data_IF_445502169623
#
_entry.id   IF_445502169623
#
_cell.length_a   1.000
_cell.length_b   1.000
_cell.length_c   1.000
_cell.angle_alpha   90.00
_cell.angle_beta   90.00
_cell.angle_gamma   90.00
#
_symmetry.space_group_name_H-M   'P 1'
#
loop_
_entity.id
_entity.type
_entity.pdbx_description
1 polymer ?
#
# COMPACT_ATOMS: atom_id res chain seq x y z
N UNK A 1 -3.53 25.71 -6.62
CA UNK A 1 -2.55 24.47 -6.19
C UNK A 1 -3.83 23.13 -6.32
N UNK A 2 -2.90 22.41 -7.04
CA UNK A 2 -3.70 20.87 -6.97
C UNK A 2 -3.21 20.49 -6.17
N UNK A 3 -4.13 19.87 -5.11
CA UNK A 3 -3.60 19.39 -3.70
C UNK A 3 -2.94 17.63 -4.59
N UNK A 4 -1.45 17.79 -4.02
CA UNK A 4 -0.66 17.04 -4.18
C UNK A 4 -1.07 15.41 -4.04
N UNK A 5 -2.08 15.66 -2.83
CA UNK A 5 -2.63 14.18 -1.91
C UNK A 5 -3.44 13.63 -2.56
N UNK A 6 -4.48 14.45 -2.98
CA UNK A 6 -4.98 13.88 -4.15
C UNK A 6 -4.63 12.81 -5.46
N UNK A 7 -3.78 13.76 -5.68
CA UNK A 7 -3.27 13.07 -7.41
C UNK A 7 -2.70 11.95 -7.05
N UNK A 8 -2.01 11.49 -5.94
CA UNK A 8 -1.20 10.64 -5.28
C UNK A 8 -2.61 9.00 -5.17
N UNK A 9 -3.68 9.95 -4.77
CA UNK A 9 -4.54 8.82 -4.40
C UNK A 9 -5.66 8.50 -5.73
N UNK A 10 -5.54 9.11 -6.59
CA UNK A 10 -6.00 8.99 -7.87
C UNK A 10 -5.02 7.91 -8.82
N UNK A 11 -3.78 8.04 -8.35
CA UNK A 11 -2.84 7.26 -9.04
C UNK A 11 -2.60 6.10 -8.54
N UNK A 12 -2.87 6.01 -7.06
CA UNK A 12 -3.31 4.95 -6.00
C UNK A 12 -4.58 4.05 -6.82
N UNK A 13 -5.49 4.56 -7.38
CA UNK A 13 -6.75 4.24 -7.43
C UNK A 13 -6.81 3.56 -9.09
N UNK A 14 -5.80 3.92 -10.02
CA UNK A 14 -5.80 3.54 -10.85
C UNK A 14 -4.79 2.68 -11.38
N UNK A 15 -3.64 2.09 -10.07
CA UNK A 15 -2.70 0.85 -10.29
C UNK A 15 -3.98 -0.19 -9.35
N UNK A 16 -4.32 -0.05 -8.55
CA UNK A 16 -5.47 -0.88 -8.64
C UNK A 16 -5.71 -1.78 -9.20
N UNK A 17 -6.67 -1.10 -10.22
CA UNK A 17 -7.21 -1.37 -11.20
C UNK A 17 -6.20 -2.49 -12.08
N UNK A 18 -4.81 -3.13 -11.99
CA UNK A 18 -3.89 -4.09 -11.86
C UNK A 18 -4.10 -5.56 -10.89
N UNK A 19 -4.69 -5.32 -10.06
CA UNK A 19 -4.84 -6.03 -9.07
C UNK A 19 -6.16 -6.91 -8.71
N UNK A 20 -6.32 -7.86 -8.00
CA UNK A 20 -7.88 -8.43 -7.89
C UNK A 20 -7.95 -7.23 -5.87
N UNK A 21 -8.63 -6.75 -6.00
CA UNK A 21 -9.35 -6.22 -4.99
C UNK A 21 -10.66 -6.77 -4.38
N UNK A 22 -10.58 -6.62 -3.18
CA UNK A 22 -11.82 -6.88 -2.41
C UNK A 22 -11.78 -5.78 -0.85
N UNK A 23 -12.95 -5.19 -0.60
CA UNK A 23 -13.15 -4.39 0.45
C UNK A 23 -14.05 -4.31 1.34
N UNK A 24 -14.15 -4.08 2.71
CA UNK A 24 -15.58 -4.02 3.58
C UNK A 24 -15.05 -2.73 4.12
N UNK A 25 -16.89 -2.38 4.53
CA UNK A 25 -16.59 -1.06 5.57
C UNK A 25 -17.29 -1.88 7.06
N UNK A 26 -16.53 -1.73 7.91
CA UNK A 26 -17.47 -2.10 9.43
C UNK A 26 -17.02 -3.49 9.23
N UNK A 27 -16.35 -4.22 8.25
CA UNK A 27 -16.27 -5.63 8.37
C UNK A 27 -16.89 -6.10 7.07
N UNK A 28 -18.19 -5.49 6.69
CA UNK A 28 -19.30 -5.62 5.73
C UNK A 28 -18.59 -5.80 4.42
N UNK A 29 -18.72 -7.30 3.83
CA UNK A 29 -18.29 -6.80 2.00
C UNK A 29 -18.95 -5.69 1.14
N UNK A 30 -18.40 -5.10 0.77
CA UNK A 30 -18.91 -3.52 -0.14
C UNK A 30 -18.08 -3.94 -1.60
N UNK A 31 -18.64 -2.84 -2.35
CA UNK A 31 -17.79 -2.15 -3.73
C UNK A 31 -16.91 -1.36 -3.13
N UNK A 32 -15.60 -1.25 -3.73
CA UNK A 32 -14.40 -0.27 -3.29
C UNK A 32 -15.22 0.93 -3.64
N UNK A 33 -15.54 1.83 -3.07
CA UNK A 33 -15.62 3.09 -3.88
C UNK A 33 -15.15 3.97 -4.23
N UNK A 34 -13.74 4.21 -4.51
CA UNK A 34 -12.62 4.96 -4.50
C UNK A 34 -11.93 5.30 -3.52
N UNK A 35 -10.47 5.90 -3.21
CA UNK A 35 -9.83 6.11 -2.59
C UNK A 35 -10.61 7.85 -1.35
N UNK A 36 -10.82 8.32 -2.70
CA UNK A 36 -11.70 10.00 -1.76
C UNK A 36 -12.80 9.72 -1.10
N UNK A 37 -13.68 8.84 -2.07
CA UNK A 37 -15.05 8.35 -1.51
C UNK A 37 -14.70 7.58 0.13
N UNK A 38 -13.57 6.93 0.38
CA UNK A 38 -13.29 6.29 1.41
C UNK A 38 -12.99 7.29 2.31
N UNK A 39 -11.78 8.61 1.67
CA UNK A 39 -11.27 8.93 3.03
C UNK A 39 -11.96 10.53 3.23
N UNK A 40 -13.33 10.56 2.39
CA UNK A 40 -14.23 11.46 2.58
C UNK A 40 -15.57 11.20 3.60
N UNK A 41 -15.48 9.41 3.87
CA UNK A 41 -16.44 9.34 4.77
C UNK A 41 -15.52 8.74 6.25
N UNK A 42 -15.52 9.33 6.94
CA UNK A 42 -14.58 9.11 8.54
C UNK A 42 -15.48 7.91 9.13
N UNK A 43 -16.51 7.81 9.31
CA UNK A 43 -17.39 6.70 9.80
C UNK A 43 -16.83 5.52 9.56
N UNK A 44 -17.13 4.75 10.57
CA UNK A 44 -16.79 3.43 10.80
C UNK A 44 -14.94 2.79 10.35
N UNK A 45 -15.07 2.09 9.83
CA UNK A 45 -13.71 1.11 9.19
C UNK A 45 -13.47 0.71 8.12
N UNK A 46 -12.82 1.01 6.77
CA UNK A 46 -12.14 0.94 5.75
C UNK A 46 -11.53 0.37 5.57
N UNK A 47 -11.62 -0.73 4.92
CA UNK A 47 -10.23 -2.06 4.94
C UNK A 47 -10.25 -2.45 3.39
N UNK A 48 -9.31 -1.94 2.36
CA UNK A 48 -9.10 -2.37 1.31
C UNK A 48 -8.33 -3.55 1.39
N UNK A 49 -8.67 -4.52 0.70
CA UNK A 49 -7.33 -5.86 0.86
C UNK A 49 -7.12 -6.26 -1.04
N UNK A 50 -5.56 -6.12 -1.22
CA UNK A 50 -5.15 -6.34 -2.58
C UNK A 50 -4.63 -7.10 -2.71
N UNK A 51 -4.98 -8.55 -3.39
CA UNK A 51 -4.64 -9.74 -3.51
C UNK A 51 -3.39 -10.36 -4.93
N UNK A 52 -2.67 -10.30 -3.89
CA UNK A 52 -1.32 -10.53 -5.28
C UNK A 52 -1.28 -12.32 -5.98
N UNK A 53 -0.32 -12.18 -6.92
CA UNK A 53 -0.28 -13.27 -7.43
C UNK A 53 0.62 -14.55 -6.34
N UNK A 54 -0.40 -15.31 -5.67
CA UNK A 54 -0.56 -16.18 -4.71
C UNK A 54 -0.98 -16.26 -3.39
N UNK A 55 -0.76 -16.51 -2.40
CA UNK A 55 -1.16 -16.60 -0.78
C UNK A 55 -1.01 -14.83 0.04
N UNK A 56 -0.37 -14.05 -0.82
CA UNK A 56 -0.01 -12.91 -0.22
C UNK A 56 -1.63 -11.33 -0.79
N UNK A 57 -1.59 -11.09 0.78
CA UNK A 57 -2.62 -9.82 1.23
C UNK A 57 -2.09 -8.57 1.34
N UNK A 58 -2.10 -7.88 1.04
CA UNK A 58 -1.80 -6.66 1.38
C UNK A 58 -2.92 -5.63 1.67
N UNK A 59 -3.51 -5.04 2.97
CA UNK A 59 -4.43 -4.11 3.37
C UNK A 59 -3.63 -2.64 3.41
N UNK A 60 -4.81 -2.20 3.28
CA UNK A 60 -4.89 -1.04 2.69
C UNK A 60 -6.22 0.06 4.07
N UNK A 61 -5.31 0.36 4.74
CA UNK A 61 -6.52 0.65 6.13
C UNK A 61 -6.26 2.47 5.86
N UNK A 62 -7.32 3.18 5.52
CA UNK A 62 -7.57 4.54 5.23
C UNK A 62 -7.54 5.84 6.39
N UNK A 63 -6.29 5.70 6.95
CA UNK A 63 -6.35 6.42 8.32
C UNK A 63 -6.48 7.94 7.77
N UNK A 64 -5.82 8.39 7.33
CA UNK A 64 -5.46 9.85 6.96
C UNK A 64 -5.02 10.23 5.18
N UNK A 65 -5.39 11.61 5.45
CA UNK A 65 -5.31 11.68 3.45
C UNK A 65 -4.06 11.64 3.26
N UNK A 66 -3.00 12.13 4.14
CA UNK A 66 -1.71 12.40 4.31
C UNK A 66 -1.04 11.48 3.80
N UNK A 67 -1.40 10.20 3.96
CA UNK A 67 -0.40 8.92 4.55
C UNK A 67 -1.22 7.64 3.64
N UNK A 68 -0.70 7.28 2.59
CA UNK A 68 -1.20 5.87 2.13
C UNK A 68 -0.31 4.76 3.41
N UNK A 69 -0.49 3.83 3.74
CA UNK A 69 -0.29 2.60 4.65
C UNK A 69 -0.49 1.26 3.95
N UNK A 70 -0.07 0.49 4.09
CA UNK A 70 -0.33 -0.81 3.56
C UNK A 70 0.21 -1.94 4.23
N UNK A 71 -0.56 -2.54 5.02
CA UNK A 71 0.42 -3.55 6.05
C UNK A 71 -0.07 -5.05 5.09
N UNK A 72 1.03 -5.66 5.39
CA UNK A 72 1.53 -7.02 5.26
C UNK A 72 2.16 -8.01 5.65
N UNK A 73 1.24 -8.99 6.46
CA UNK A 73 1.74 -10.42 7.50
C UNK A 73 2.85 -10.86 6.47
N UNK A 74 3.78 -10.79 7.72
CA UNK A 74 5.38 -11.54 6.99
C UNK A 74 5.09 -13.24 6.89
N UNK A 75 3.98 -13.66 8.26
CA UNK A 75 3.68 -15.12 7.87
C UNK A 75 3.39 -15.90 6.06
N UNK A 76 2.97 -14.93 5.50
CA UNK A 76 2.23 -15.07 3.99
C UNK A 76 3.50 -15.15 2.62
N UNK A 77 4.01 -14.37 2.99
CA UNK A 77 5.10 -14.45 2.52
C UNK A 77 5.94 -16.02 2.26
N UNK A 78 5.85 -16.54 2.13
CA UNK A 78 6.31 -18.07 1.95
C UNK A 78 7.47 -18.35 0.71
N UNK A 79 8.51 -18.38 0.60
CA UNK A 79 9.62 -18.89 -0.29
C UNK A 79 10.06 -17.68 -0.87
N UNK A 80 10.38 -17.82 -1.77
CA UNK A 80 11.26 -16.60 -3.13
C UNK A 80 10.34 -15.98 -3.89
N UNK A 81 9.41 -17.03 -4.28
CA UNK A 81 8.16 -16.23 -5.37
C UNK A 81 7.53 -15.44 -4.58
N UNK A 82 6.67 -15.55 -3.66
CA UNK A 82 5.88 -14.62 -2.74
C UNK A 82 6.74 -13.04 -2.59
N UNK A 83 8.10 -13.91 -2.38
CA UNK A 83 8.97 -12.24 -1.74
C UNK A 83 9.07 -11.70 -2.66
N UNK A 84 9.34 -12.12 -4.27
CA UNK A 84 9.10 -11.25 -5.34
C UNK A 84 8.46 -10.30 -5.49
N UNK A 85 6.52 -11.45 -5.83
CA UNK A 85 5.49 -10.55 -5.78
C UNK A 85 5.69 -9.55 -4.67
N UNK A 86 5.97 -9.29 -4.20
CA UNK A 86 5.78 -8.45 -2.42
C UNK A 86 6.65 -7.05 -2.68
N UNK A 87 8.14 -7.40 -3.20
CA UNK A 87 9.00 -6.53 -3.88
C UNK A 87 8.38 -5.49 -5.38
N UNK A 88 7.85 -6.15 -5.98
CA UNK A 88 7.41 -6.01 -7.37
C UNK A 88 6.02 -4.95 -7.12
N UNK A 89 4.91 -5.77 -6.36
CA UNK A 89 4.19 -5.01 -6.05
C UNK A 89 4.60 -3.45 -4.89
N UNK A 90 5.56 -3.02 -4.32
CA UNK A 90 6.48 -2.28 -4.22
C UNK A 90 6.96 -1.34 -4.73
N UNK A 91 7.60 -1.47 -5.69
CA UNK A 91 7.99 -1.25 -6.91
C UNK A 91 7.18 -0.81 -7.47
N UNK A 92 5.96 -1.33 -7.97
CA UNK A 92 5.27 -0.29 -8.77
C UNK A 92 4.36 -0.03 -8.49
N UNK A 93 4.00 0.43 -6.86
CA UNK A 93 3.79 1.53 -5.86
C UNK A 93 4.33 2.92 -6.21
N UNK A 94 5.80 2.40 -5.28
CA UNK A 94 6.43 3.67 -5.30
C UNK A 94 6.77 4.50 -6.67
N UNK A 95 6.64 3.54 -8.09
CA UNK A 95 6.72 4.04 -9.02
C UNK A 95 5.36 4.86 -9.96
N UNK A 96 4.25 4.33 -9.73
CA UNK A 96 2.92 4.42 -9.86
C UNK A 96 2.63 6.21 -9.16
N UNK A 97 3.19 6.42 -7.82
CA UNK A 97 2.73 7.56 -7.15
C UNK A 97 3.91 8.43 -7.26
N UNK A 98 5.04 7.95 -7.85
CA UNK A 98 6.79 8.91 -7.85
C UNK A 98 6.72 9.23 -6.32
N UNK A 99 6.68 8.43 -5.54
CA UNK A 99 7.44 8.57 -4.24
C UNK A 99 7.79 7.67 -3.47
N UNK A 100 8.92 7.71 -2.35
CA UNK A 100 9.43 6.78 -1.83
C UNK A 100 8.45 5.69 -1.20
N UNK A 101 8.93 4.51 -1.03
CA UNK A 101 8.33 3.40 -0.13
C UNK A 101 8.92 3.03 0.56
N UNK A 102 8.47 3.22 2.35
CA UNK A 102 9.33 2.77 3.25
C UNK A 102 8.31 1.62 3.44
N UNK A 103 9.29 0.70 4.09
CA UNK A 103 9.04 -0.51 4.60
C UNK A 103 9.56 -0.74 6.28
N UNK A 104 8.97 -0.84 6.99
CA UNK A 104 8.96 -0.22 8.82
C UNK A 104 8.29 -1.61 9.50
N UNK A 105 8.32 -2.15 10.61
CA UNK A 105 7.94 -3.03 11.47
C UNK A 105 6.85 -2.19 11.60
N UNK A 106 5.50 -2.41 12.16
CA UNK A 106 4.08 -1.63 12.47
C UNK A 106 4.70 -0.89 13.24
N UNK A 107 5.15 -0.94 14.24
CA UNK A 107 5.37 -0.01 15.48
C UNK A 107 6.60 1.25 15.61
N UNK A 108 6.85 1.17 14.61
CA UNK A 108 8.53 1.71 14.16
C UNK A 108 8.72 2.51 12.90
N UNK A 109 7.58 3.58 12.36
CA UNK A 109 7.45 4.14 11.06
C UNK A 109 8.77 5.14 11.18
N UNK A 110 9.33 5.68 11.59
CA UNK A 110 10.71 6.22 11.88
C UNK A 110 11.80 5.06 11.79
N UNK A 111 11.82 3.83 11.53
CA UNK A 111 12.87 2.97 11.35
C UNK A 111 12.50 1.92 10.41
N UNK A 112 12.31 2.74 8.98
CA UNK A 112 12.44 1.47 7.70
C UNK A 112 13.63 0.99 8.09
N UNK A 113 13.81 -0.57 7.64
CA UNK A 113 14.39 -1.19 7.61
C UNK A 113 15.23 -1.71 5.78
N UNK A 114 13.93 -1.45 4.75
CA UNK A 114 14.03 -1.35 3.55
C UNK A 114 13.49 0.07 3.12
N UNK A 115 13.82 0.49 1.97
CA UNK A 115 13.11 1.85 1.07
C UNK A 115 13.33 1.50 -0.73
N UNK A 116 12.55 1.70 -1.42
CA UNK A 116 12.62 1.72 -2.69
C UNK A 116 12.37 3.33 -2.70
N UNK A 117 12.99 3.24 -3.94
CA UNK A 117 13.40 5.31 -4.42
C UNK A 117 13.15 5.03 -5.78
N UNK A 118 11.75 5.51 -6.06
CA UNK A 118 11.86 5.37 -7.45
C UNK A 118 12.08 6.25 -8.78
N UNK A 119 12.89 7.03 -8.30
CA UNK A 119 13.76 7.82 -9.08
C UNK A 119 15.06 7.80 -9.91
N UNK A 120 15.81 6.79 -9.07
CA UNK A 120 16.55 5.95 -8.85
C UNK A 120 16.68 4.08 -9.93
N UNK A 121 15.03 3.96 -8.93
CA UNK A 121 14.86 2.27 -9.72
C UNK A 121 15.29 1.20 -8.45
N UNK A 122 16.04 1.98 -7.31
CA UNK A 122 16.81 1.47 -6.48
C UNK A 122 16.40 0.94 -4.67
N UNK A 123 16.33 -0.68 -4.60
CA UNK A 123 16.43 -0.53 -2.87
C UNK A 123 17.61 -0.30 -2.50
N UNK A 124 17.18 0.71 -0.94
CA UNK A 124 18.02 0.33 0.02
C UNK A 124 18.14 -0.17 1.68
N UNK A 125 18.63 -1.21 1.98
CA UNK A 125 18.84 -1.86 2.70
C UNK A 125 19.06 -0.52 4.18
N UNK A 126 18.25 -0.09 5.39
CA UNK A 126 19.14 0.19 6.43
C UNK A 126 19.28 -0.72 7.35
N UNK A 127 20.41 -0.49 8.00
CA UNK A 127 20.98 -1.39 9.32
C UNK A 127 20.20 -0.67 10.73
N UNK A 128 19.85 -1.79 11.44
CA UNK A 128 19.00 -1.58 12.33
C UNK A 128 19.92 -1.08 13.64
N UNK A 129 19.27 0.06 13.70
CA UNK A 129 20.70 0.87 15.07
C UNK A 129 20.83 0.42 16.41
#
# INVERSE_FOLDING_TARGET
MQDTEAVHWDRFDRLLSHYECSYTFDGVAAPFPGSHSVLGNREGSHVLSILLEGPVQICCHFFIAEQLELDICPKEITGTSAHEEVLSFVENLAMALELCAYITPENEETTPFLTYVPQTGTWRIHDAS
#
